data_IF_658968256454
#
_entry.id   IF_658968256454
#
_cell.length_a   1.000
_cell.length_b   1.000
_cell.length_c   1.000
_cell.angle_alpha   90.00
_cell.angle_beta   90.00
_cell.angle_gamma   90.00
#
_symmetry.space_group_name_H-M   'P 1'
#
loop_
_entity.id
_entity.type
_entity.pdbx_description
1 polymer ?
#
# COMPACT_ATOMS: atom_id res chain seq x y z
N UNK A 1 -7.39 -3.22 -3.11
CA UNK A 1 -5.88 -2.29 -2.80
C UNK A 1 -6.01 -1.56 -4.08
N UNK A 2 -5.61 -0.19 -3.59
CA UNK A 2 -5.98 1.11 -4.59
C UNK A 2 -4.17 1.12 -4.82
N UNK A 3 -3.94 1.57 -5.98
CA UNK A 3 -2.68 1.86 -6.24
C UNK A 3 -2.43 3.49 -7.17
N UNK A 4 -2.11 4.35 -6.56
CA UNK A 4 -2.04 5.73 -7.76
C UNK A 4 -0.83 5.99 -8.04
N UNK A 5 -0.73 6.70 -9.17
CA UNK A 5 0.77 6.92 -9.51
C UNK A 5 0.86 7.78 -10.38
N UNK A 6 1.35 9.28 -9.93
CA UNK A 6 1.19 10.52 -10.33
C UNK A 6 2.70 11.03 -10.19
N UNK A 7 2.95 11.62 -11.30
CA UNK A 7 4.78 12.60 -11.55
C UNK A 7 6.04 11.89 -10.93
N UNK A 8 5.62 10.54 -10.97
CA UNK A 8 7.04 9.79 -9.94
C UNK A 8 6.74 9.51 -8.62
N UNK A 9 5.72 9.88 -8.33
CA UNK A 9 5.24 9.11 -7.12
C UNK A 9 3.96 8.35 -6.99
N UNK A 10 4.40 6.96 -6.31
CA UNK A 10 2.95 5.80 -5.45
C UNK A 10 2.74 6.58 -4.47
N UNK A 11 1.14 6.45 -4.68
CA UNK A 11 0.55 6.26 -3.74
C UNK A 11 -0.44 4.97 -3.53
N UNK A 12 -0.74 4.34 -2.36
CA UNK A 12 -1.17 3.11 -2.19
C UNK A 12 -2.04 2.98 -0.92
N UNK A 13 -3.33 2.63 -1.13
CA UNK A 13 -4.25 2.52 -0.07
C UNK A 13 -4.69 0.64 -0.08
N UNK A 14 -4.83 0.27 1.41
CA UNK A 14 -5.78 -0.76 1.86
C UNK A 14 -7.08 -0.49 2.03
N UNK A 15 -7.95 -0.73 1.01
CA UNK A 15 -9.34 -0.99 1.94
C UNK A 15 -10.29 -2.11 2.11
N UNK A 16 -10.34 -2.60 3.17
CA UNK A 16 -11.56 -3.76 2.98
C UNK A 16 -12.40 -4.32 2.37
N UNK A 17 -12.91 -5.44 2.10
CA UNK A 17 -13.90 -5.68 1.03
C UNK A 17 -15.16 -5.39 1.74
N UNK A 18 -15.16 -5.39 3.16
CA UNK A 18 -16.61 -5.52 3.94
C UNK A 18 -15.93 -3.89 5.06
N UNK A 19 -16.45 -3.09 4.82
CA UNK A 19 -16.06 -1.88 5.82
C UNK A 19 -17.29 -1.74 6.73
N UNK A 20 -16.61 -1.55 8.37
CA UNK A 20 -17.37 -1.17 9.57
C UNK A 20 -16.87 -1.92 10.79
N UNK A 21 -16.24 -3.17 10.87
CA UNK A 21 -15.67 -4.01 11.76
C UNK A 21 -13.90 -3.12 11.84
N UNK A 22 -13.22 -3.18 12.43
CA UNK A 22 -11.87 -2.69 13.22
C UNK A 22 -11.53 -4.12 12.58
N UNK A 23 -10.31 -4.30 11.67
CA UNK A 23 -9.69 -5.22 11.20
C UNK A 23 -8.34 -4.61 10.94
N UNK A 24 -7.15 -5.61 11.34
CA UNK A 24 -5.79 -5.16 11.45
C UNK A 24 -5.52 -5.15 9.60
N UNK A 25 -5.13 -4.21 9.40
CA UNK A 25 -5.01 -3.94 7.64
C UNK A 25 -3.00 -3.42 8.02
N UNK A 26 -2.53 -3.80 6.62
CA UNK A 26 -1.74 -3.21 6.40
C UNK A 26 -1.31 -2.46 5.04
N UNK A 27 -0.59 -1.45 4.73
CA UNK A 27 0.18 -0.94 3.61
C UNK A 27 1.25 -1.38 3.70
N UNK A 28 2.39 -1.37 2.78
CA UNK A 28 3.74 -0.89 2.79
C UNK A 28 3.84 -0.98 1.22
N UNK A 29 4.89 0.24 0.91
CA UNK A 29 5.49 0.56 -0.33
C UNK A 29 6.68 1.01 -0.25
N UNK A 30 7.07 0.12 -0.84
CA UNK A 30 9.02 0.43 -1.08
C UNK A 30 8.88 0.36 -2.57
N UNK A 31 9.74 1.31 -2.74
CA UNK A 31 10.26 1.80 -3.78
C UNK A 31 11.71 0.87 -4.16
N UNK A 32 12.17 0.79 -5.15
CA UNK A 32 13.76 -0.20 -5.20
C UNK A 32 15.07 0.93 -5.16
N UNK A 33 15.34 -0.10 -3.98
CA UNK A 33 16.50 0.95 -3.52
C UNK A 33 16.65 1.46 -2.51
N UNK A 34 14.85 2.04 -1.87
CA UNK A 34 14.98 2.89 -0.83
C UNK A 34 14.47 1.84 0.53
N UNK A 35 14.05 2.75 1.44
CA UNK A 35 13.52 2.29 2.54
C UNK A 35 11.91 1.90 2.70
N UNK A 36 11.21 0.90 2.67
CA UNK A 36 10.26 0.46 2.58
C UNK A 36 9.25 1.33 3.70
N UNK A 37 8.09 2.42 3.57
CA UNK A 37 6.93 2.83 3.65
C UNK A 37 5.99 2.24 4.44
N UNK A 38 5.80 1.59 5.69
CA UNK A 38 4.56 0.69 5.89
C UNK A 38 3.56 1.39 6.96
N UNK A 39 2.30 1.43 6.68
CA UNK A 39 1.20 2.04 7.74
C UNK A 39 0.69 0.32 8.10
N UNK A 40 0.55 -0.06 9.34
CA UNK A 40 -0.24 -0.76 9.60
C UNK A 40 -1.06 -0.88 10.87
N UNK A 41 -2.03 -1.42 11.07
CA UNK A 41 -3.27 -1.50 12.83
C UNK A 41 -4.48 -1.50 12.32
N UNK A 42 -5.06 -1.22 13.26
CA UNK A 42 -6.41 -1.52 13.40
C UNK A 42 -7.47 -0.78 12.87
N UNK A 43 -7.93 -0.72 11.54
CA UNK A 43 -9.03 0.41 10.82
C UNK A 43 -10.13 -0.02 10.57
N UNK A 44 -11.16 0.92 10.48
CA UNK A 44 -12.88 0.53 10.18
C UNK A 44 -12.91 0.49 8.71
N UNK A 45 -12.04 1.45 8.13
CA UNK A 45 -12.70 2.09 6.64
C UNK A 45 -11.27 1.68 5.76
N UNK A 46 -10.08 2.15 6.61
CA UNK A 46 -8.71 2.17 5.16
C UNK A 46 -7.60 1.77 6.24
N UNK A 47 -6.77 1.80 5.70
CA UNK A 47 -5.22 1.59 6.27
C UNK A 47 -4.23 2.97 4.47
N UNK A 48 -3.36 3.69 5.37
CA UNK A 48 -2.83 4.45 4.51
C UNK A 48 -3.85 5.77 3.84
N UNK A 49 -3.51 6.67 3.06
CA UNK A 49 -2.63 6.80 2.11
C UNK A 49 -1.10 6.76 2.89
N UNK A 50 -0.41 6.04 2.14
CA UNK A 50 1.43 5.94 2.08
C UNK A 50 2.14 6.46 0.46
N UNK A 51 2.36 7.41 0.63
CA UNK A 51 2.76 8.02 -0.51
C UNK A 51 4.91 7.88 -0.86
N UNK A 52 5.18 7.17 -1.63
CA UNK A 52 6.65 7.54 -1.95
C UNK A 52 7.17 7.85 -3.01
N UNK A 53 8.22 8.77 -3.27
CA UNK A 53 9.08 9.03 -4.14
C UNK A 53 9.76 8.12 -4.77
N UNK A 54 8.96 7.53 -6.28
CA UNK A 54 9.38 6.33 -6.91
C UNK A 54 10.33 7.17 -8.17
N UNK A 55 10.27 7.85 -9.09
CA UNK A 55 10.60 8.33 -9.69
C UNK A 55 10.63 7.36 -11.40
N UNK A 56 11.43 6.78 -11.62
CA UNK A 56 11.63 5.79 -12.29
C UNK A 56 12.24 4.48 -12.08
N UNK A 57 12.09 4.14 -10.44
CA UNK A 57 12.47 3.03 -10.15
C UNK A 57 11.29 2.19 -10.28
N UNK A 58 11.67 1.03 -9.81
CA UNK A 58 10.48 -0.35 -9.45
C UNK A 58 9.57 -0.16 -8.32
N UNK A 59 8.32 -0.19 -7.99
CA UNK A 59 7.65 -0.15 -7.14
C UNK A 59 7.28 -1.54 -6.45
N UNK A 60 7.57 -1.76 -4.93
CA UNK A 60 6.73 -2.71 -4.54
C UNK A 60 5.50 -2.61 -3.51
N UNK A 61 4.65 -3.19 -3.60
CA UNK A 61 3.31 -2.62 -3.10
C UNK A 61 2.59 -3.89 -2.40
N UNK A 62 2.52 -4.14 -1.33
CA UNK A 62 1.70 -5.36 -0.50
C UNK A 62 1.04 -4.74 0.77
N UNK A 63 -0.23 -5.21 0.53
CA UNK A 63 -1.08 -4.54 1.12
C UNK A 63 -2.17 -6.03 2.26
N UNK A 64 -2.66 -6.02 3.19
CA UNK A 64 -3.26 -6.85 3.80
C UNK A 64 -4.59 -6.16 4.58
N UNK A 65 -5.43 -6.74 5.03
CA UNK A 65 -7.10 -6.84 5.31
C UNK A 65 -7.02 -8.42 6.03
N UNK A 66 -6.93 -8.24 7.75
CA UNK A 66 -7.14 -9.35 8.48
C UNK A 66 -6.42 -10.69 8.54
N UNK A 67 -6.55 -11.83 7.87
CA UNK A 67 -5.77 -12.71 7.02
C UNK A 67 -5.53 -12.78 5.33
N UNK A 68 -6.38 -12.03 4.82
CA UNK A 68 -6.33 -11.93 3.46
C UNK A 68 -4.75 -10.93 3.55
N UNK A 69 -4.16 -11.02 2.00
CA UNK A 69 -2.74 -10.29 1.60
C UNK A 69 -2.48 -10.60 0.14
N UNK A 70 -2.80 -9.39 0.02
CA UNK A 70 -2.21 -9.04 -1.69
C UNK A 70 -0.46 -8.27 -1.72
N UNK A 71 -0.24 -8.97 -3.05
CA UNK A 71 1.31 -7.81 -3.46
C UNK A 71 0.69 -7.80 -4.72
N UNK A 72 1.78 -6.73 -5.31
CA UNK A 72 1.74 -5.98 -6.27
C UNK A 72 2.71 -6.49 -7.30
N UNK A 73 3.76 -6.92 -6.64
CA UNK A 73 4.74 -7.39 -7.59
C UNK A 73 5.87 -6.29 -7.77
N UNK A 74 6.77 -6.24 -8.17
CA UNK A 74 7.93 -4.83 -8.55
C UNK A 74 6.57 -4.47 -9.80
N UNK A 75 6.33 -3.62 -9.69
CA UNK A 75 5.80 -2.72 -10.63
C UNK A 75 6.63 -1.62 -11.27
N UNK A 76 6.76 -1.37 -12.70
CA UNK A 76 7.54 -0.15 -13.60
C UNK A 76 6.53 0.88 -13.46
N UNK A 77 7.44 1.77 -12.79
CA UNK A 77 6.57 2.93 -13.20
C UNK A 77 7.22 3.99 -14.55
#
# INVERSE_FOLDING_TARGET
MHIYRRNGYVCAVTVPKRPGARQWMSVSVKARGGRPVVDEGLFSKRAGPVTVHAGRRQVWVKGAVGRGSVSSGWIRC
#
